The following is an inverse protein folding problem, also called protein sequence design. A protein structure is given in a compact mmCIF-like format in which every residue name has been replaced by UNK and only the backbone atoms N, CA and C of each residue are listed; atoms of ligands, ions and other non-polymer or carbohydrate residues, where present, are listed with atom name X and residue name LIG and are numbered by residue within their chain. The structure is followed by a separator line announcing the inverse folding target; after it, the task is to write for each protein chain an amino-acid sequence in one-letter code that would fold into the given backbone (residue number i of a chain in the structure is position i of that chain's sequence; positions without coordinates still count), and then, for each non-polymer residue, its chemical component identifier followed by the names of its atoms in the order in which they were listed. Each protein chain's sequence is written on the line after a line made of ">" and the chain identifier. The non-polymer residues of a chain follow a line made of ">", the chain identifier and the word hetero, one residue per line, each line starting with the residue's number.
data_IF_035455553845
#
_entry.id   IF_035455553845
#
_cell.length_a   1.000
_cell.length_b   1.000
_cell.length_c   1.000
_cell.angle_alpha   90.00
_cell.angle_beta   90.00
_cell.angle_gamma   90.00
#
_symmetry.space_group_name_H-M   'P 1'
#
loop_
_entity.id
_entity.type
_entity.pdbx_description
1 polymer ?
#
# COMPACT_ATOMS: atom_id res chain seq x y z
N UNK A 1 11.26 -17.53 9.63
CA UNK A 1 11.37 -16.23 9.85
C UNK A 1 12.03 -15.64 8.46
N UNK A 2 12.99 -16.17 7.84
CA UNK A 2 13.43 -15.75 6.48
C UNK A 2 12.90 -15.65 5.14
N UNK A 3 11.81 -16.85 5.25
CA UNK A 3 11.33 -17.75 4.22
C UNK A 3 10.14 -16.32 4.05
N UNK A 4 9.15 -15.92 5.42
CA UNK A 4 8.12 -15.37 5.36
C UNK A 4 8.76 -13.86 4.66
N UNK A 5 9.64 -13.12 5.41
CA UNK A 5 10.76 -12.06 4.78
C UNK A 5 10.77 -12.03 2.96
N UNK A 6 11.45 -12.93 2.74
CA UNK A 6 11.70 -13.28 1.41
C UNK A 6 10.20 -13.40 0.65
N UNK A 7 9.60 -13.48 1.06
CA UNK A 7 8.14 -14.08 -0.02
C UNK A 7 7.46 -12.93 0.40
N UNK A 8 7.04 -11.92 1.26
CA UNK A 8 6.67 -11.24 1.79
C UNK A 8 7.40 -9.82 1.36
N UNK A 9 8.46 -10.03 1.01
CA UNK A 9 9.44 -8.68 0.45
C UNK A 9 9.12 -8.71 -1.13
N UNK A 10 8.67 -10.10 -1.73
CA UNK A 10 9.21 -10.44 -3.16
C UNK A 10 7.66 -9.97 -4.00
N UNK A 11 6.42 -10.12 -3.18
CA UNK A 11 5.10 -9.78 -3.62
C UNK A 11 5.35 -8.28 -3.82
N UNK A 12 5.25 -7.82 -2.26
CA UNK A 12 5.17 -6.64 -2.51
C UNK A 12 6.06 -5.61 -3.09
N UNK A 13 6.95 -5.88 -3.46
CA UNK A 13 7.95 -5.35 -4.90
C UNK A 13 7.28 -5.59 -5.82
N UNK A 14 7.10 -6.72 -6.07
CA UNK A 14 6.39 -6.61 -7.79
C UNK A 14 5.36 -6.51 -7.61
N UNK A 15 4.29 -6.18 -5.96
CA UNK A 15 3.18 -5.34 -6.55
C UNK A 15 3.35 -3.78 -6.64
N UNK A 16 4.08 -3.23 -6.50
CA UNK A 16 4.70 -2.11 -6.66
C UNK A 16 5.51 -1.32 -7.61
N UNK A 17 6.26 -2.02 -8.47
CA UNK A 17 6.83 -1.99 -9.30
C UNK A 17 5.54 -1.29 -10.50
N UNK A 18 6.21 -0.12 -10.59
CA UNK A 18 5.61 1.13 -11.64
C UNK A 18 4.31 1.86 -11.27
N UNK A 19 4.23 1.89 -9.68
CA UNK A 19 3.08 2.45 -9.19
C UNK A 19 3.36 4.03 -9.21
N UNK A 20 2.00 4.84 -9.36
CA UNK A 20 2.52 6.70 -9.70
C UNK A 20 2.93 6.91 -8.35
N UNK A 21 3.26 6.21 -7.47
CA UNK A 21 3.77 6.44 -5.88
C UNK A 21 5.31 6.47 -6.19
N UNK A 22 6.06 5.65 -7.19
CA UNK A 22 7.47 5.59 -7.97
C UNK A 22 7.68 6.84 -8.61
N UNK A 23 6.81 6.99 -9.32
CA UNK A 23 6.92 8.62 -10.21
C UNK A 23 6.77 9.89 -10.16
N UNK A 24 6.10 9.70 -8.61
CA UNK A 24 6.32 10.63 -7.88
C UNK A 24 7.60 11.43 -7.00
N UNK A 25 8.15 10.00 -6.21
CA UNK A 25 9.42 9.94 -5.38
C UNK A 25 10.42 10.53 -6.82
N UNK A 26 10.56 9.71 -7.98
CA UNK A 26 11.52 10.03 -9.04
C UNK A 26 11.20 11.65 -9.52
N UNK A 27 9.80 12.03 -9.25
CA UNK A 27 9.99 13.30 -10.04
C UNK A 27 10.27 14.74 -8.36
N UNK A 28 10.02 14.18 -7.42
CA UNK A 28 10.73 14.54 -6.11
C UNK A 28 12.13 14.91 -6.20
N UNK A 29 12.70 13.81 -6.45
CA UNK A 29 14.22 13.41 -6.71
C UNK A 29 14.53 14.82 -7.39
N UNK A 30 13.97 14.78 -8.78
CA UNK A 30 14.71 15.49 -9.66
C UNK A 30 14.83 17.11 -9.47
N UNK A 31 13.53 17.50 -8.99
CA UNK A 31 13.21 19.06 -8.27
C UNK A 31 14.15 19.18 -7.83
N UNK A 32 13.78 18.72 -6.21
CA UNK A 32 14.81 19.07 -4.54
C UNK A 32 16.37 19.00 -5.28
N UNK A 33 16.91 18.10 -5.88
CA UNK A 33 18.53 17.62 -6.08
C UNK A 33 19.03 16.73 -4.81
N UNK A 34 18.06 16.61 -3.99
CA UNK A 34 18.57 16.09 -2.89
C UNK A 34 18.03 14.43 -2.75
N UNK A 35 18.61 14.01 -3.31
CA UNK A 35 17.81 11.88 -3.38
C UNK A 35 18.10 11.24 -2.29
N UNK A 36 18.95 11.51 -1.35
CA UNK A 36 18.95 11.01 -0.15
C UNK A 36 17.84 11.10 1.02
N UNK A 37 17.83 12.74 0.98
CA UNK A 37 16.58 13.19 1.53
C UNK A 37 15.10 12.85 1.03
N UNK A 38 14.76 12.39 -0.07
CA UNK A 38 13.58 12.62 -1.18
C UNK A 38 13.67 10.80 -0.77
N UNK A 39 14.62 9.72 -0.75
CA UNK A 39 14.55 8.55 -0.27
C UNK A 39 13.87 8.05 1.09
N UNK A 40 15.06 9.18 1.68
CA UNK A 40 14.36 8.74 3.56
C UNK A 40 12.78 9.27 3.83
N UNK A 41 12.45 10.26 2.96
CA UNK A 41 11.11 10.88 3.84
C UNK A 41 10.11 10.31 2.98
N UNK A 42 9.88 9.19 1.62
CA UNK A 42 9.26 8.19 1.26
C UNK A 42 9.33 7.43 1.64
N UNK A 43 10.22 6.73 1.76
CA UNK A 43 10.75 5.48 2.94
C UNK A 43 9.91 5.69 4.18
N UNK A 44 9.68 6.48 4.97
CA UNK A 44 8.93 6.94 6.35
C UNK A 44 7.53 6.86 5.82
N UNK A 45 7.31 7.91 4.78
CA UNK A 45 5.72 8.04 4.40
C UNK A 45 5.67 6.10 4.32
N UNK A 46 5.67 5.61 2.93
CA UNK A 46 5.80 4.38 3.00
C UNK A 46 5.29 3.15 4.39
N UNK A 47 6.40 3.18 4.95
CA UNK A 47 6.33 2.59 6.31
C UNK A 47 5.56 3.00 7.37
N UNK A 48 4.57 4.36 7.19
CA UNK A 48 3.75 5.22 8.10
C UNK A 48 2.87 4.68 7.50
N UNK A 49 2.31 4.20 6.46
CA UNK A 49 0.89 4.27 5.83
C UNK A 49 0.84 2.62 5.73
N UNK A 50 1.69 1.90 5.62
CA UNK A 50 1.78 0.28 5.70
C UNK A 50 1.45 0.02 7.67
N UNK A 51 2.29 0.80 8.46
CA UNK A 51 1.90 0.71 10.01
C UNK A 51 0.81 0.85 10.39
N UNK A 52 -0.03 2.15 9.91
CA UNK A 52 -1.54 2.68 9.77
C UNK A 52 -2.43 1.01 9.33
N UNK A 53 -2.02 1.09 7.88
CA UNK A 53 -2.80 -0.01 7.32
C UNK A 53 -2.61 -1.40 8.03
N UNK A 54 -1.36 -1.97 8.63
CA UNK A 54 -1.67 -3.24 9.56
C UNK A 54 -2.47 -2.93 10.82
N UNK A 55 -2.55 -1.75 11.97
CA UNK A 55 -2.80 -1.39 12.77
C UNK A 55 -4.35 -1.04 13.09
N UNK A 56 -5.03 -0.93 11.64
CA UNK A 56 -6.36 -0.59 11.01
C UNK A 56 -6.85 -1.63 11.02
N UNK A 57 -6.32 -2.76 10.27
CA UNK A 57 -6.48 -3.61 9.69
C UNK A 57 -6.43 -4.87 10.51
N UNK A 58 -5.55 -5.33 11.57
CA UNK A 58 -5.74 -6.02 12.83
C UNK A 58 -6.72 -5.42 13.82
N UNK A 59 -7.34 -4.16 14.07
CA UNK A 59 -8.08 -3.55 14.89
C UNK A 59 -9.26 -4.03 14.21
N UNK A 60 -10.14 -3.71 13.05
CA UNK A 60 -11.40 -4.06 12.69
C UNK A 60 -11.83 -5.09 13.31
N UNK A 61 -11.20 -6.46 12.58
CA UNK A 61 -12.26 -7.96 12.96
C UNK A 61 -12.36 -7.74 14.57
N UNK A 62 -11.67 -7.01 15.15
CA UNK A 62 -12.10 -7.39 16.74
C UNK A 62 -13.29 -6.71 16.94
N UNK A 63 -13.48 -5.41 16.46
CA UNK A 63 -15.10 -4.93 16.88
C UNK A 63 -15.88 -4.87 16.07
N UNK A 64 -16.09 -5.54 14.74
CA UNK A 64 -16.80 -5.62 13.47
C UNK A 64 -17.06 -7.42 13.47
N UNK A 65 -16.27 -7.99 13.67
CA UNK A 65 -16.09 -9.41 13.30
C UNK A 65 -15.69 -10.19 12.54
N UNK A 66 -14.68 -11.34 11.81
CA UNK A 66 -13.76 -11.15 11.12
C UNK A 66 -15.09 -11.34 9.30
N UNK A 67 -15.79 -12.13 9.46
CA UNK A 67 -16.76 -11.83 8.58
C UNK A 67 -17.33 -10.55 7.84
N UNK A 68 -17.58 -9.99 8.84
CA UNK A 68 -18.00 -8.60 8.38
C UNK A 68 -17.18 -7.88 7.56
N UNK A 69 -15.99 -7.55 7.79
CA UNK A 69 -14.51 -7.22 7.31
C UNK A 69 -13.83 -8.32 5.63
N UNK A 70 -14.44 -8.84 5.92
CA UNK A 70 -14.28 -9.94 4.48
C UNK A 70 -14.82 -9.22 3.84
N UNK A 71 -16.80 -9.47 4.06
CA UNK A 71 -17.55 -9.11 2.97
C UNK A 71 -17.43 -7.68 2.89
N UNK A 72 -17.25 -6.78 3.92
CA UNK A 72 -17.63 -5.09 3.07
C UNK A 72 -15.77 -5.16 2.28
N UNK A 73 -15.18 -5.73 2.15
CA UNK A 73 -13.63 -5.19 1.84
C UNK A 73 -13.58 -6.26 0.40
N UNK A 74 -14.32 -6.92 0.40
CA UNK A 74 -14.92 -8.01 -0.88
C UNK A 74 -15.78 -7.17 -2.27
N UNK A 75 -16.76 -6.41 -0.97
CA UNK A 75 -18.07 -5.53 -1.90
C UNK A 75 -17.20 -4.62 -2.50
N UNK A 76 -16.69 -3.84 -1.46
CA UNK A 76 -15.77 -2.95 -1.65
C UNK A 76 -14.40 -2.31 -3.03
N UNK A 77 -13.71 -4.00 -2.97
CA UNK A 77 -12.83 -4.40 -4.35
C UNK A 77 -13.97 -4.71 -5.47
N UNK A 78 -14.74 -5.33 -5.48
CA UNK A 78 -15.89 -5.91 -6.82
C UNK A 78 -16.44 -4.02 -7.35
N UNK A 79 -16.70 -3.04 -6.32
CA UNK A 79 -17.36 -2.03 -6.54
C UNK A 79 -16.01 -1.34 -7.11
N UNK A 80 -14.62 -1.25 -6.97
CA UNK A 80 -13.69 -0.10 -7.74
C UNK A 80 -13.40 -0.89 -8.88
N UNK A 81 -13.55 -2.49 -9.09
CA UNK A 81 -13.36 -2.57 -10.22
C UNK A 81 -14.35 -2.48 -11.48
N UNK A 82 -15.66 -2.15 -11.12
CA UNK A 82 -16.80 -1.69 -11.88
C UNK A 82 -16.54 -0.43 -12.13
N UNK A 83 -16.01 0.79 -11.30
CA UNK A 83 -16.26 2.15 -11.25
C UNK A 83 -15.03 1.88 -12.43
N UNK A 84 -13.90 1.59 -11.75
CA UNK A 84 -12.77 1.55 -12.85
C UNK A 84 -13.05 1.06 -14.23
N UNK A 85 -13.69 -0.13 -14.55
CA UNK A 85 -14.15 -0.85 -15.79
C UNK A 85 -15.30 0.35 -16.37
N UNK A 86 -16.47 0.69 -16.09
CA UNK A 86 -17.26 1.97 -16.28
C UNK A 86 -16.31 3.45 -16.26
N UNK A 87 -14.84 3.76 -16.60
CA UNK A 87 -14.20 4.67 -16.66
C UNK A 87 -14.47 5.84 -15.96
N UNK A 88 -15.04 5.34 -14.31
CA UNK A 88 -14.90 6.41 -13.41
C UNK A 88 -14.09 6.50 -12.30
#
# INVERSE_FOLDING_TARGET
>A
MWKVFLTSFGIMFLAEIGDKTQLAVISLSGRYRSPWVVFAGAGLAMLLATAIGIAVGSFLPTVMGERAVRTVSGALFILFGILILAGK
#
